data_IF_778190766673
#
_entry.id   IF_778190766673
#
_cell.length_a   1.000
_cell.length_b   1.000
_cell.length_c   1.000
_cell.angle_alpha   90.00
_cell.angle_beta   90.00
_cell.angle_gamma   90.00
#
_symmetry.space_group_name_H-M   'P 1'
#
loop_
_entity.id
_entity.type
_entity.pdbx_description
1 polymer ?
#
# COMPACT_ATOMS: atom_id res chain seq x y z
N UNK A 1 17.06 -17.89 4.76
CA UNK A 1 17.98 -16.51 4.96
C UNK A 1 18.57 -16.47 3.94
N UNK A 2 19.57 -17.13 2.90
CA UNK A 2 20.25 -17.43 1.74
C UNK A 2 19.28 -16.65 0.02
N UNK A 3 18.25 -17.62 0.41
CA UNK A 3 17.07 -17.14 -0.87
C UNK A 3 16.67 -15.48 -0.58
N UNK A 4 16.12 -15.84 0.59
CA UNK A 4 15.79 -13.60 0.15
C UNK A 4 16.89 -12.52 0.35
N UNK A 5 17.92 -12.93 0.78
CA UNK A 5 18.97 -11.69 0.06
C UNK A 5 19.08 -11.85 -0.69
N UNK A 6 19.08 -13.18 -1.85
CA UNK A 6 19.40 -12.95 -3.12
C UNK A 6 17.81 -12.47 -3.73
N UNK A 7 17.35 -12.53 -3.29
CA UNK A 7 15.88 -11.79 -4.04
C UNK A 7 15.81 -10.06 -3.85
N UNK A 8 16.32 -9.96 -2.40
CA UNK A 8 16.58 -8.36 -2.25
C UNK A 8 17.94 -7.94 -2.59
N UNK A 9 18.92 -8.43 -2.98
CA UNK A 9 20.25 -8.18 -3.50
C UNK A 9 19.67 -7.89 -5.12
N UNK A 10 19.04 -8.38 -5.78
CA UNK A 10 18.76 -8.62 -7.48
C UNK A 10 17.78 -7.37 -7.24
N UNK A 11 16.59 -6.82 -6.47
CA UNK A 11 16.00 -5.77 -6.61
C UNK A 11 16.15 -4.54 -7.27
N UNK A 12 16.22 -4.61 -8.87
CA UNK A 12 16.78 -2.80 -9.31
C UNK A 12 15.82 -1.66 -8.55
N UNK A 13 14.63 -1.60 -8.33
CA UNK A 13 14.07 -0.61 -7.23
C UNK A 13 14.58 -0.33 -5.90
N UNK A 14 15.21 -1.03 -5.52
CA UNK A 14 16.22 -0.70 -4.05
C UNK A 14 17.43 0.41 -4.29
N UNK A 15 16.83 1.67 -3.60
CA UNK A 15 17.75 2.45 -3.31
C UNK A 15 18.94 2.08 -2.68
N UNK A 16 20.53 1.65 -3.39
CA UNK A 16 21.72 1.58 -2.95
C UNK A 16 21.75 2.30 -1.56
N UNK A 17 22.00 1.22 -0.77
CA UNK A 17 22.62 2.21 1.10
C UNK A 17 23.85 2.32 0.71
N UNK A 18 24.23 3.40 0.91
CA UNK A 18 25.93 4.11 0.77
C UNK A 18 26.00 3.43 2.74
N UNK A 19 27.49 3.21 2.18
CA UNK A 19 27.85 2.68 3.59
C UNK A 19 28.39 4.32 4.43
N UNK A 20 27.14 4.26 5.66
CA UNK A 20 26.94 5.36 6.19
C UNK A 20 26.13 5.41 7.24
N UNK A 21 25.24 6.01 7.59
CA UNK A 21 24.12 5.76 8.50
C UNK A 21 22.81 5.17 7.88
N UNK A 22 22.44 3.50 7.95
CA UNK A 22 21.47 3.10 7.66
C UNK A 22 20.03 3.96 7.34
N UNK A 23 19.51 3.56 6.36
CA UNK A 23 18.15 4.01 6.27
C UNK A 23 16.97 4.08 6.38
N UNK A 24 16.01 4.61 7.58
CA UNK A 24 15.05 4.35 7.65
C UNK A 24 13.46 3.97 6.86
N UNK A 25 12.80 3.04 6.33
CA UNK A 25 11.91 2.64 5.94
C UNK A 25 10.58 2.93 6.35
N UNK A 26 9.50 3.70 5.93
CA UNK A 26 8.26 2.85 7.12
C UNK A 26 7.25 2.38 5.88
N UNK A 27 7.11 0.95 5.97
CA UNK A 27 5.90 0.13 5.04
C UNK A 27 4.54 0.61 5.38
N UNK A 28 3.76 0.77 4.37
CA UNK A 28 2.24 0.72 4.80
C UNK A 28 2.16 -1.02 5.13
N UNK A 29 1.26 -1.28 5.90
CA UNK A 29 1.09 -2.66 6.03
C UNK A 29 -0.61 -2.55 6.16
N UNK A 30 -0.75 -3.99 4.96
CA UNK A 30 -2.11 -3.64 5.04
C UNK A 30 -3.00 -5.06 5.93
N UNK A 31 -2.12 -6.13 6.21
CA UNK A 31 -2.25 -7.15 6.64
C UNK A 31 -2.43 -8.10 5.45
N UNK A 32 -2.31 -7.61 4.24
CA UNK A 32 -2.04 -8.55 3.13
C UNK A 32 -0.52 -8.93 2.90
N UNK A 33 -0.87 -10.04 1.79
CA UNK A 33 0.96 -10.92 1.65
C UNK A 33 1.63 -9.51 0.91
N UNK A 34 0.94 -9.08 -0.22
CA UNK A 34 2.08 -7.81 -0.34
C UNK A 34 2.91 -7.33 0.54
N UNK A 35 2.09 -6.49 1.16
CA UNK A 35 2.61 -5.77 2.16
C UNK A 35 3.81 -6.33 3.24
N UNK A 36 3.21 -7.65 3.47
CA UNK A 36 4.04 -8.27 3.99
C UNK A 36 5.90 -9.08 3.74
N UNK A 37 5.02 -9.34 2.61
CA UNK A 37 6.79 -9.58 1.62
C UNK A 37 7.71 -8.17 1.02
N UNK A 38 7.13 -7.00 1.47
CA UNK A 38 7.49 -5.38 1.01
C UNK A 38 8.46 -5.33 2.36
N UNK A 39 7.80 -5.70 3.44
CA UNK A 39 8.48 -5.39 4.45
C UNK A 39 9.98 -6.61 5.00
N UNK A 40 9.29 -7.60 4.31
CA UNK A 40 10.62 -8.80 4.64
C UNK A 40 11.67 -8.15 3.72
N UNK A 41 11.36 -7.85 2.58
CA UNK A 41 12.34 -7.47 1.44
C UNK A 41 13.22 -6.52 2.20
N UNK A 42 12.70 -5.43 2.45
CA UNK A 42 13.22 -4.14 2.77
C UNK A 42 14.13 -4.55 3.85
N UNK A 43 13.82 -5.14 5.19
CA UNK A 43 14.47 -5.68 6.56
C UNK A 43 16.09 -6.74 5.95
N UNK A 44 15.38 -7.09 5.03
CA UNK A 44 16.81 -8.26 4.60
C UNK A 44 17.38 -7.80 3.94
N UNK A 45 17.12 -6.67 3.10
CA UNK A 45 18.33 -5.58 2.06
C UNK A 45 18.66 -4.58 3.22
N UNK A 46 18.74 -4.49 4.65
CA UNK A 46 19.19 -3.73 5.80
C UNK A 46 18.91 -2.39 5.96
N UNK A 47 17.53 -2.08 5.26
CA UNK A 47 16.90 -1.26 6.05
C UNK A 47 16.28 -1.05 7.50
N UNK A 48 16.63 -0.01 8.10
CA UNK A 48 15.82 0.24 9.22
C UNK A 48 14.17 0.12 9.05
N UNK A 49 12.79 -0.88 9.06
CA UNK A 49 12.05 -1.09 8.91
C UNK A 49 10.93 -0.82 10.08
N UNK A 50 10.26 -0.11 9.72
CA UNK A 50 8.68 0.38 10.57
C UNK A 50 7.36 -0.23 10.23
N UNK A 51 6.47 -0.59 10.61
CA UNK A 51 5.30 -0.68 10.02
C UNK A 51 4.30 0.20 10.63
N UNK A 52 3.48 0.79 9.42
CA UNK A 52 2.30 1.55 9.70
C UNK A 52 0.66 0.70 9.44
N UNK A 53 -0.04 0.68 9.95
CA UNK A 53 -1.20 0.26 9.78
C UNK A 53 -2.22 1.43 9.75
N UNK A 54 -2.60 1.57 8.07
CA UNK A 54 -3.12 2.80 7.72
C UNK A 54 -4.72 2.49 8.11
N UNK A 55 -5.99 3.50 8.80
CA UNK A 55 -6.98 3.27 9.50
C UNK A 55 -7.32 4.58 8.40
N UNK A 56 -8.49 3.97 7.52
CA UNK A 56 -8.28 5.01 5.88
C UNK A 56 -9.66 4.73 6.31
N UNK A 57 -10.71 4.40 6.88
CA UNK A 57 -12.35 4.60 7.05
C UNK A 57 -12.63 4.04 8.75
N UNK A 58 -13.59 4.63 8.80
CA UNK A 58 -14.21 4.56 9.90
C UNK A 58 -15.58 4.37 9.41
N UNK A 59 -16.53 3.26 10.00
CA UNK A 59 -17.83 2.70 9.93
C UNK A 59 -18.68 3.76 10.35
N UNK A 60 -19.25 4.61 9.67
CA UNK A 60 -20.83 5.42 10.81
C UNK A 60 -21.91 4.76 10.39
N UNK A 61 -22.28 3.75 9.00
CA UNK A 61 -23.54 3.58 8.52
C UNK A 61 -23.64 1.91 8.95
N UNK A 62 -24.79 1.77 9.56
CA UNK A 62 -24.97 0.91 10.32
C UNK A 62 -25.07 -0.50 9.27
N UNK A 63 -24.79 -1.73 9.69
CA UNK A 63 -24.76 -3.21 8.86
C UNK A 63 -23.80 -3.06 7.96
N UNK A 64 -22.49 -2.55 7.99
CA UNK A 64 -21.13 -2.94 7.04
C UNK A 64 -20.23 -3.14 8.01
N UNK A 65 -19.58 -4.35 7.58
CA UNK A 65 -18.77 -5.33 8.18
C UNK A 65 -17.40 -4.81 7.75
N UNK A 66 -16.45 -4.22 9.00
CA UNK A 66 -15.12 -3.71 8.55
C UNK A 66 -14.13 -4.54 9.17
N UNK A 67 -13.52 -5.02 7.70
CA UNK A 67 -12.30 -5.84 8.14
C UNK A 67 -11.13 -5.58 8.77
N UNK A 68 -11.46 -4.47 8.94
CA UNK A 68 -10.01 -3.56 9.39
C UNK A 68 -9.40 -3.88 10.86
N UNK A 69 -10.53 -4.84 11.64
CA UNK A 69 -9.49 -5.38 12.74
C UNK A 69 -9.06 -6.77 12.47
N UNK A 70 -9.45 -7.65 11.51
CA UNK A 70 -8.78 -8.75 11.05
C UNK A 70 -7.51 -8.07 10.24
N UNK A 71 -7.36 -7.25 9.66
CA UNK A 71 -6.53 -7.34 8.98
C UNK A 71 -5.25 -6.53 9.89
N UNK A 72 -5.79 -5.93 10.60
CA UNK A 72 -4.40 -5.26 11.50
C UNK A 72 -4.30 -6.31 12.59
N UNK A 73 -4.98 -7.21 13.30
CA UNK A 73 -4.72 -8.20 13.51
C UNK A 73 -3.23 -9.42 12.38
N UNK A 74 -4.11 -9.19 11.37
CA UNK A 74 -2.85 -10.29 10.57
C UNK A 74 -1.48 -9.18 10.31
N UNK A 75 -1.41 -7.95 10.34
CA UNK A 75 -0.57 -6.62 10.42
C UNK A 75 0.33 -6.76 11.81
N UNK A 76 -0.05 -6.94 12.40
CA UNK A 76 0.12 -7.22 14.29
C UNK A 76 1.67 -8.51 14.10
N UNK A 77 0.54 -9.90 13.52
CA UNK A 77 1.42 -10.89 13.68
C UNK A 77 2.04 -11.34 12.58
N UNK A 78 2.72 -10.55 11.41
CA UNK A 78 3.76 -10.31 10.46
C UNK A 78 5.01 -9.61 10.71
N UNK A 79 4.29 -8.35 11.33
CA UNK A 79 5.25 -7.42 12.02
C UNK A 79 6.07 -7.95 13.50
N UNK A 80 5.66 -8.58 14.10
CA UNK A 80 6.37 -9.66 15.24
C UNK A 80 7.10 -10.95 14.40
N UNK A 81 6.42 -11.53 13.68
CA UNK A 81 7.25 -11.98 12.92
C UNK A 81 8.31 -11.99 12.08
N UNK A 82 8.48 -11.08 11.19
CA UNK A 82 9.34 -10.44 10.59
C UNK A 82 10.25 -9.71 11.93
N UNK A 83 9.92 -9.17 13.14
CA UNK A 83 10.84 -8.18 14.07
C UNK A 83 10.92 -7.04 13.57
N UNK A 84 9.51 -6.33 13.56
CA UNK A 84 9.66 -4.97 13.23
C UNK A 84 8.26 -4.32 14.17
N UNK A 85 8.37 -2.75 14.16
CA UNK A 85 7.66 -2.13 14.96
C UNK A 85 6.27 -2.02 14.11
N UNK A 86 5.22 -1.81 14.78
CA UNK A 86 4.10 -1.76 13.82
C UNK A 86 3.51 -0.59 14.74
N UNK A 87 2.64 0.36 14.20
CA UNK A 87 2.02 1.99 14.64
C UNK A 87 0.91 1.38 13.71
N UNK A 88 0.04 2.51 14.68
CA UNK A 88 -1.52 2.52 14.06
C UNK A 88 -1.87 4.11 13.36
N UNK A 89 -1.83 4.34 12.60
CA UNK A 89 -2.14 5.76 12.47
C UNK A 89 -3.80 6.05 11.70
N UNK A 90 -4.24 6.89 11.46
CA UNK A 90 -5.56 7.27 11.40
C UNK A 90 -5.54 8.21 10.44
N UNK A 91 -5.96 7.96 9.01
CA UNK A 91 -6.25 8.76 8.17
C UNK A 91 -7.70 9.19 7.56
N UNK A 92 -8.90 8.84 8.44
CA UNK A 92 -10.16 8.16 8.14
C UNK A 92 -10.89 9.91 7.89
N UNK A 93 -10.54 10.87 8.48
CA UNK A 93 -10.82 12.06 8.12
C UNK A 93 -10.36 12.71 6.91
N UNK A 94 -9.17 12.80 6.09
CA UNK A 94 -8.24 12.78 5.01
C UNK A 94 -9.01 11.99 4.19
N UNK A 95 -9.01 10.72 4.23
CA UNK A 95 -10.22 9.82 3.38
C UNK A 95 -11.16 10.26 3.10
N UNK A 96 -11.92 10.55 4.39
CA UNK A 96 -13.42 11.52 3.86
C UNK A 96 -13.43 12.51 3.07
N UNK A 97 -12.49 13.33 3.37
CA UNK A 97 -12.53 14.62 2.50
C UNK A 97 -12.04 14.54 1.37
N UNK A 98 -10.97 13.87 0.95
CA UNK A 98 -9.87 13.95 -0.36
C UNK A 98 -10.31 12.98 -1.34
N UNK A 99 -11.02 11.78 -0.88
CA UNK A 99 -11.09 10.52 -1.44
C UNK A 99 -12.90 10.52 -1.85
N UNK A 100 -13.41 10.38 -0.44
CA UNK A 100 -14.74 9.56 -0.63
C UNK A 100 -15.97 10.89 -1.01
N UNK A 101 -15.57 11.92 -1.13
CA UNK A 101 -16.33 13.39 -1.04
C UNK A 101 -16.08 13.28 -2.46
N UNK A 102 -15.07 13.19 -3.18
CA UNK A 102 -14.86 13.63 -4.41
C UNK A 102 -15.65 12.07 -5.37
N UNK A 103 -15.36 11.56 -4.84
CA UNK A 103 -16.02 9.83 -5.14
C UNK A 103 -17.45 9.80 -5.17
N UNK A 104 -18.15 10.47 -4.15
CA UNK A 104 -19.71 10.59 -4.68
C UNK A 104 -19.75 12.00 -5.52
N UNK A 105 -19.46 12.84 -5.46
CA UNK A 105 -19.29 14.40 -6.06
C UNK A 105 -19.54 13.56 -7.62
N UNK A 106 -18.50 12.70 -7.82
CA UNK A 106 -18.38 12.51 -9.51
C UNK A 106 -19.28 11.16 -9.83
N UNK A 107 -19.90 10.37 -8.63
CA UNK A 107 -21.32 9.86 -9.37
C UNK A 107 -22.37 10.32 -9.07
N UNK A 108 -22.72 11.35 -8.82
CA UNK A 108 -23.79 12.47 -8.85
C UNK A 108 -23.66 13.07 -9.82
N UNK A 109 -22.70 13.65 -11.12
CA UNK A 109 -22.35 13.71 -12.04
C UNK A 109 -22.61 12.96 -13.34
N UNK A 110 -22.76 11.48 -12.85
CA UNK A 110 -22.70 10.06 -13.69
C UNK A 110 -21.63 9.81 -14.34
N UNK A 111 -20.94 10.44 -13.69
CA UNK A 111 -19.13 9.65 -13.85
C UNK A 111 -19.10 8.45 -12.86
N UNK A 112 -18.32 7.41 -13.66
CA UNK A 112 -17.89 6.51 -12.97
C UNK A 112 -16.03 6.99 -12.18
N UNK A 113 -16.12 7.10 -11.35
CA UNK A 113 -14.59 7.51 -10.27
C UNK A 113 -14.21 6.23 -10.04
N UNK A 114 -12.72 6.39 -9.97
CA UNK A 114 -11.70 5.49 -9.36
C UNK A 114 -11.28 5.69 -8.34
N UNK A 115 -11.29 5.97 -6.73
CA UNK A 115 -11.70 5.80 -5.62
C UNK A 115 -9.60 5.90 -5.24
N UNK A 116 -9.66 4.58 -5.73
CA UNK A 116 -8.07 4.06 -5.61
C UNK A 116 -7.09 5.39 -5.93
N UNK A 117 -7.12 5.42 -7.45
CA UNK A 117 -6.40 6.73 -8.05
C UNK A 117 -6.06 7.42 -6.84
N UNK A 118 -7.53 8.12 -6.71
CA UNK A 118 -7.17 9.49 -5.27
C UNK A 118 -6.45 9.15 -4.15
N UNK A 119 -7.08 7.81 -3.70
CA UNK A 119 -6.10 7.19 -2.21
C UNK A 119 -4.79 7.08 -2.21
N UNK A 120 -4.20 6.69 -3.72
CA UNK A 120 -3.19 6.86 -4.02
C UNK A 120 -2.32 7.89 -3.88
N UNK A 121 -3.27 9.32 -4.12
CA UNK A 121 -2.39 10.45 -4.87
C UNK A 121 -2.73 11.36 -3.33
N UNK A 122 -3.58 11.40 -2.46
CA UNK A 122 -3.82 11.95 -1.37
C UNK A 122 -3.51 11.43 -0.50
N UNK A 123 -3.82 10.22 -0.22
CA UNK A 123 -3.71 9.48 1.15
C UNK A 123 -2.24 9.22 1.44
N UNK A 124 -1.86 7.90 0.28
CA UNK A 124 -0.59 7.01 0.74
C UNK A 124 0.47 7.92 0.52
N UNK A 125 0.68 8.79 -0.67
CA UNK A 125 1.50 9.37 -0.97
C UNK A 125 1.45 11.32 -1.34
N UNK A 126 0.57 11.21 0.25
CA UNK A 126 0.79 13.12 0.61
C UNK A 126 0.61 12.27 2.55
N UNK A 127 -0.67 12.34 2.55
CA UNK A 127 -0.63 12.24 4.15
C UNK A 127 0.14 11.35 5.13
N UNK A 128 0.28 10.08 4.14
CA UNK A 128 1.13 8.77 4.80
C UNK A 128 2.46 9.22 4.62
N UNK A 129 2.60 10.14 3.55
CA UNK A 129 4.16 10.23 3.30
C UNK A 129 4.52 11.61 4.23
N UNK A 130 3.51 12.26 3.95
CA UNK A 130 3.87 13.80 4.84
C UNK A 130 4.17 13.35 6.89
N UNK A 131 3.29 12.15 7.19
CA UNK A 131 3.41 11.99 8.56
C UNK A 131 5.00 11.06 8.48
N UNK A 132 5.05 10.05 7.85
CA UNK A 132 6.00 9.53 7.74
C UNK A 132 7.63 9.75 7.83
N UNK A 133 7.70 10.73 7.04
CA UNK A 133 8.76 12.53 7.17
C UNK A 133 9.08 12.54 8.35
N UNK A 134 7.97 13.75 9.05
CA UNK A 134 7.80 13.99 10.01
C UNK A 134 8.21 13.09 11.32
N UNK A 135 8.23 11.92 11.19
CA UNK A 135 8.51 10.61 12.01
C UNK A 135 10.44 10.26 11.62
N UNK A 136 11.16 11.25 10.51
CA UNK A 136 12.33 10.86 10.10
C UNK A 136 12.81 9.64 9.61
N UNK A 137 11.54 9.29 9.22
CA UNK A 137 11.61 8.57 7.98
C UNK A 137 12.38 8.83 6.50
N UNK A 138 13.50 7.97 6.03
CA UNK A 138 14.06 8.27 4.44
C UNK A 138 12.92 8.19 3.09
N UNK A 139 12.32 7.16 3.55
CA UNK A 139 11.28 6.67 2.13
C UNK A 139 9.90 5.80 2.77
N UNK A 140 9.43 6.32 2.43
CA UNK A 140 8.01 4.84 2.66
C UNK A 140 8.08 3.79 1.40
N UNK A 141 7.30 2.86 2.08
CA UNK A 141 7.51 1.95 1.21
C UNK A 141 5.34 0.77 1.25
N UNK A 142 5.20 0.66 -0.16
CA UNK A 142 3.71 -0.50 -0.27
C UNK A 142 3.94 -1.67 -0.90
N UNK A 143 2.91 -2.15 -1.19
CA UNK A 143 3.05 -3.68 -1.63
C UNK A 143 2.68 -3.28 -3.36
N UNK A 144 3.10 -2.47 -3.46
CA UNK A 144 2.77 -2.09 -5.26
C UNK A 144 3.60 -2.57 -6.01
N UNK A 145 2.54 -3.11 -6.80
CA UNK A 145 3.44 -3.87 -8.49
C UNK A 145 3.75 -2.34 -9.58
N UNK A 146 4.88 -2.00 -9.34
CA UNK A 146 5.25 -0.93 -10.17
C UNK A 146 6.87 -0.55 -9.68
N UNK A 147 7.54 -0.03 -10.89
CA UNK A 147 9.17 0.39 -10.43
C UNK A 147 9.53 1.69 -10.59
N UNK A 148 10.41 1.97 -10.13
CA UNK A 148 10.60 3.16 -9.66
C UNK A 148 12.56 3.31 -10.35
N UNK A 149 12.90 4.31 -10.95
CA UNK A 149 13.97 4.41 -11.39
C UNK A 149 14.54 5.82 -11.51
N UNK A 150 15.77 6.62 -10.71
CA UNK A 150 15.80 7.66 -10.22
C UNK A 150 16.66 7.85 -11.54
N UNK A 151 16.56 9.37 -12.48
CA UNK A 151 17.23 9.72 -13.40
C UNK A 151 18.26 11.08 -13.33
N UNK A 152 18.48 11.79 -14.30
CA UNK A 152 19.06 12.97 -14.04
C UNK A 152 17.90 14.19 -13.98
N UNK A 153 16.65 13.49 -14.35
CA UNK A 153 15.64 14.82 -14.32
C UNK A 153 14.66 14.18 -13.63
N UNK A 154 15.12 13.09 -12.83
CA UNK A 154 13.93 12.90 -11.96
C UNK A 154 13.66 11.34 -11.48
N UNK A 155 12.37 11.13 -10.84
CA UNK A 155 11.80 9.74 -10.53
C UNK A 155 10.97 9.49 -11.42
N UNK A 156 11.24 8.19 -12.17
CA UNK A 156 10.33 7.99 -13.19
C UNK A 156 10.04 6.55 -12.58
N UNK A 157 8.62 6.62 -13.20
CA UNK A 157 7.97 5.27 -12.58
C UNK A 157 7.66 4.07 -13.92
N UNK A 158 7.68 3.24 -13.82
CA UNK A 158 7.42 2.11 -14.80
C UNK A 158 6.50 0.74 -14.54
N UNK A 159 5.98 0.20 -15.35
CA UNK A 159 5.17 -0.83 -15.09
C UNK A 159 5.89 -1.72 -14.08
N UNK A 160 5.39 -2.60 -13.71
CA UNK A 160 5.63 -3.77 -12.78
C UNK A 160 5.82 -5.05 -13.67
N UNK A 161 7.24 -5.75 -13.52
CA UNK A 161 7.71 -7.28 -14.77
C UNK A 161 6.23 -7.87 -15.16
N UNK A 162 5.27 -8.11 -13.66
CA UNK A 162 4.27 -9.02 -13.67
C UNK A 162 3.05 -8.23 -14.64
N UNK A 163 2.63 -8.67 -15.67
CA UNK A 163 1.88 -7.22 -16.40
C UNK A 163 -0.10 -7.84 -15.92
N UNK A 164 0.45 -8.88 -15.19
CA UNK A 164 -0.62 -8.70 -14.86
C UNK A 164 -1.50 -8.64 -13.21
N UNK A 165 -0.34 -8.38 -12.52
CA UNK A 165 -0.66 -7.45 -11.02
C UNK A 165 -0.18 -5.92 -11.33
N UNK A 166 0.46 -5.31 -12.49
CA UNK A 166 0.99 -4.38 -13.33
C UNK A 166 -0.36 -2.91 -12.33
N UNK A 167 0.43 -1.99 -11.23
CA UNK A 167 -0.52 -1.00 -10.58
C UNK A 167 -0.05 0.37 -10.78
N UNK A 168 0.55 0.45 -12.04
CA UNK A 168 1.51 2.07 -12.34
C UNK A 168 0.50 2.39 -12.69
N UNK A 169 -0.96 2.12 -13.32
CA UNK A 169 -2.60 3.17 -13.59
C UNK A 169 -2.84 3.76 -12.31
N UNK A 170 -3.00 3.09 -11.31
CA UNK A 170 -3.15 3.81 -10.10
C UNK A 170 -2.72 4.70 -9.37
N UNK A 171 -1.17 4.68 -9.86
CA UNK A 171 0.04 5.87 -9.29
C UNK A 171 -0.33 6.93 -10.41
N UNK A 172 -0.35 7.18 -11.26
CA UNK A 172 -0.25 8.11 -12.27
C UNK A 172 -0.31 9.42 -11.85
N UNK A 173 -0.99 9.91 -11.04
CA UNK A 173 -1.28 10.88 -10.32
C UNK A 173 -0.29 11.39 -8.83
N UNK A 174 0.44 10.10 -8.83
CA UNK A 174 1.15 10.70 -8.19
C UNK A 174 2.47 11.72 -8.38
N UNK A 175 2.87 12.42 -7.63
CA UNK A 175 3.82 13.36 -8.17
C UNK A 175 5.61 12.78 -8.09
N UNK A 176 6.45 12.99 -9.13
CA UNK A 176 7.55 12.20 -9.18
C UNK A 176 8.28 12.79 -8.34
N UNK A 177 8.17 14.08 -7.54
CA UNK A 177 8.95 14.47 -6.21
C UNK A 177 8.23 13.56 -4.65
N UNK A 178 7.13 12.90 -4.85
CA UNK A 178 6.87 12.33 -3.90
C UNK A 178 6.80 10.51 -4.14
N UNK A 179 7.14 10.76 -5.30
CA UNK A 179 7.84 8.97 -5.85
C UNK A 179 9.00 9.28 -5.50
N UNK A 180 9.98 9.99 -5.70
CA UNK A 180 11.44 9.60 -5.25
C UNK A 180 11.83 9.57 -3.52
N UNK A 181 10.70 9.80 -2.95
CA UNK A 181 10.50 8.87 -1.29
C UNK A 181 9.92 7.39 -0.82
N UNK A 182 9.42 6.73 -2.18
CA UNK A 182 8.98 5.89 -2.33
C UNK A 182 9.89 4.76 -2.34
N UNK A 183 9.46 3.29 -2.09
CA UNK A 183 10.44 2.04 -2.57
C UNK A 183 9.57 1.14 -3.29
N UNK A 184 9.23 0.55 -4.36
CA UNK A 184 8.37 -0.49 -4.61
C UNK A 184 9.02 -1.79 -5.04
N UNK A 185 9.05 -2.54 -4.05
CA UNK A 185 10.37 -3.96 -4.24
C UNK A 185 9.11 -4.87 -4.61
N UNK A 186 8.13 -4.77 -4.84
CA UNK A 186 7.76 -5.59 -5.43
C UNK A 186 7.16 -5.60 -6.97
N UNK A 187 7.75 -4.40 -7.37
CA UNK A 187 7.89 -4.55 -9.01
C UNK A 187 8.77 -4.88 -9.62
N UNK A 188 10.44 -5.44 -9.72
CA UNK A 188 11.05 -6.28 -10.20
C UNK A 188 10.20 -7.74 -9.71
N UNK A 189 9.00 -8.11 -9.22
CA UNK A 189 8.87 -9.17 -8.74
C UNK A 189 7.10 -10.17 -9.30
N UNK A 190 7.18 -11.26 -9.81
CA UNK A 190 5.81 -11.95 -10.06
C UNK A 190 4.93 -12.19 -8.38
N UNK A 191 3.68 -12.37 -9.18
CA UNK A 191 2.87 -12.56 -7.80
C UNK A 191 2.97 -14.22 -7.31
N UNK A 192 3.93 -14.90 -8.51
CA UNK A 192 3.95 -16.34 -7.94
C UNK A 192 5.54 -16.19 -7.23
N UNK A 193 6.38 -15.37 -7.16
CA UNK A 193 7.77 -15.42 -6.25
C UNK A 193 7.20 -14.62 -5.40
N UNK A 194 6.55 -13.64 -5.33
CA UNK A 194 5.79 -12.92 -3.97
C UNK A 194 5.29 -13.80 -3.18
N UNK A 195 4.34 -14.60 -3.59
CA UNK A 195 3.68 -15.98 -2.84
C UNK A 195 4.66 -17.18 -2.41
N UNK A 196 5.78 -17.19 -2.97
CA UNK A 196 7.24 -18.33 -2.65
C UNK A 196 7.45 -17.97 -1.89
N UNK A 197 8.18 -16.44 -1.76
CA UNK A 197 8.99 -15.39 -1.10
C UNK A 197 7.92 -15.68 0.78
N UNK A 198 7.07 -15.59 0.59
CA UNK A 198 5.97 -15.59 1.53
C UNK A 198 5.73 -16.81 2.17
N UNK A 199 5.85 -18.00 1.08
CA UNK A 199 5.62 -18.94 1.76
C UNK A 199 7.26 -19.70 2.27
N UNK A 200 8.34 -19.51 1.85
CA UNK A 200 9.25 -20.31 1.77
C UNK A 200 9.64 -19.51 3.81
N UNK A 201 9.38 -18.11 4.10
CA UNK A 201 9.18 -17.97 5.20
C UNK A 201 8.18 -17.84 6.61
N UNK A 202 7.26 -18.82 5.89
CA UNK A 202 6.06 -19.23 6.52
C UNK A 202 5.34 -17.94 7.39
N UNK A 203 5.30 -16.76 6.23
CA UNK A 203 4.52 -15.50 6.61
C UNK A 203 3.21 -15.95 6.87
N UNK A 204 2.62 -15.39 8.16
CA UNK A 204 0.88 -15.84 8.42
C UNK A 204 0.28 -15.41 7.13
N UNK A 205 0.58 -14.31 6.55
CA UNK A 205 -0.55 -13.80 5.23
C UNK A 205 -0.32 -14.63 4.28
N UNK A 206 0.51 -15.98 3.91
CA UNK A 206 0.76 -16.94 2.75
C UNK A 206 -0.41 -17.02 2.00
N UNK A 207 -1.35 -17.29 2.75
CA UNK A 207 -2.71 -18.21 2.13
C UNK A 207 -3.87 -16.90 2.08
N UNK A 208 -3.31 -16.09 2.53
CA UNK A 208 -4.70 -14.57 2.25
C UNK A 208 -4.67 -14.45 0.82
N UNK A 209 -5.75 -14.37 0.65
CA UNK A 209 -6.89 -13.95 -0.74
C UNK A 209 -6.07 -12.52 -0.67
N UNK A 210 -6.00 -11.91 -2.33
CA UNK A 210 -5.42 -10.55 -2.78
C UNK A 210 -6.85 -9.64 -2.08
N UNK A 211 -6.55 -8.53 -1.34
CA UNK A 211 -8.03 -7.79 -1.39
C UNK A 211 -8.39 -7.66 -3.04
N UNK A 212 -9.75 -8.03 -2.82
CA UNK A 212 -10.53 -7.16 -4.12
C UNK A 212 -11.77 -6.05 -3.66
N UNK A 213 -11.50 -5.27 -4.61
CA UNK A 213 -12.37 -4.05 -4.31
C UNK A 213 -12.25 -2.80 -3.91
N UNK A 214 -12.94 -2.25 -3.12
CA UNK A 214 -12.73 -0.37 -3.06
C UNK A 214 -12.73 -0.68 -1.50
N UNK A 215 -11.55 -0.27 -0.71
CA UNK A 215 -11.45 -0.25 0.85
C UNK A 215 -12.96 -0.04 1.15
N UNK A 216 -13.32 1.11 0.83
CA UNK A 216 -14.56 1.70 1.83
C UNK A 216 -16.13 0.72 1.67
N UNK A 217 -15.69 -0.15 0.79
CA UNK A 217 -17.11 -1.06 0.18
C UNK A 217 -17.09 -2.18 0.85
N UNK A 218 -15.40 -2.70 1.21
CA UNK A 218 -15.08 -4.11 1.56
C UNK A 218 -15.94 -5.60 1.04
N UNK A 219 -16.40 -6.08 1.57
CA UNK A 219 -17.37 -7.21 1.09
C UNK A 219 -18.85 -6.79 0.88
N UNK A 220 -19.20 -5.91 0.96
CA UNK A 220 -20.61 -4.99 0.69
C UNK A 220 -20.72 -4.98 -0.78
N UNK A 221 -22.62 -5.25 -0.89
CA UNK A 221 -22.63 -4.78 -2.56
C UNK A 221 -22.64 -3.19 -2.86
N UNK A 222 -21.66 -3.11 -3.65
CA UNK A 222 -21.59 -1.70 -4.48
C UNK A 222 -23.68 -1.22 -4.32
N UNK A 223 -23.79 -1.34 -4.85
CA UNK A 223 -25.09 -0.34 -4.98
C UNK A 223 -25.81 -0.54 -3.81
N UNK A 224 -25.82 -1.53 -2.74
CA UNK A 224 -26.35 -1.56 -1.82
C UNK A 224 -25.85 0.35 -0.83
N UNK A 225 -24.46 -0.09 -0.65
CA UNK A 225 -23.76 0.73 0.09
C UNK A 225 -23.64 2.23 -0.57
N UNK A 226 -23.46 2.63 -1.92
CA UNK A 226 -23.49 3.62 -2.54
C UNK A 226 -24.46 4.36 -2.40
N UNK A 227 -26.44 3.72 -2.16
CA UNK A 227 -27.61 3.89 -1.73
C UNK A 227 -27.40 4.91 -0.43
N UNK A 228 -26.74 4.63 0.41
CA UNK A 228 -27.41 5.23 1.67
C UNK A 228 -26.33 6.25 1.50
N UNK A 229 -25.83 6.96 0.33
CA UNK A 229 -25.18 8.61 0.48
C UNK A 229 -25.98 8.58 -0.84
N UNK A 230 -26.38 8.19 -1.92
CA UNK A 230 -26.92 9.09 -2.59
C UNK A 230 -28.65 9.09 -3.29
N UNK A 231 -29.08 8.01 -2.11
CA UNK A 231 -30.48 8.01 -2.64
C UNK A 231 -30.32 7.02 -4.24
N UNK A 232 -32.21 6.41 -4.45
CA UNK A 232 -32.08 6.10 -5.13
C UNK A 232 -32.70 6.81 -6.57
N UNK A 233 -31.66 7.20 -7.62
CA UNK A 233 -32.31 8.11 -8.47
C UNK A 233 -33.25 6.92 -9.76
N UNK A 234 -33.91 6.96 -9.97
CA UNK A 234 -34.15 6.13 -10.99
C UNK A 234 -33.50 6.38 -12.53
N UNK A 235 -33.14 5.26 -13.02
CA UNK A 235 -32.48 4.99 -14.24
C UNK A 235 -33.74 5.36 -15.42
#
# INVERSE_FOLDING_TARGET
GLIILTFALNIKTLKTISMGKQKKVIVGISGGVDSSVTALLLKSAGYEVQGIFMHNWTNNAPNIECTSEEDFKDAELVCDQIGIQLHKANFSAEYWDKVFREFLSDHNKGLTPNPDILCNKEIKFRAFLDYCLDTGADYISTGHYARLEDRANGTHMFRGIDHTKDQSYFLHKVSGKDLNRAIFPLGDLTKDEVRSIAKDNNLVTTNKKDSVGICFIGKNNYNDFISNFLGKKPG
#
